data_IF_212028868996
#
_entry.id   IF_212028868996
#
_cell.length_a   1.000
_cell.length_b   1.000
_cell.length_c   1.000
_cell.angle_alpha   90.00
_cell.angle_beta   90.00
_cell.angle_gamma   90.00
#
_symmetry.space_group_name_H-M   'P 1'
#
loop_
_entity.id
_entity.type
_entity.pdbx_description
1 polymer ?
#
# COMPACT_ATOMS: atom_id res chain seq x y z
N UNK A 1 -42.64 0.65 31.61
CA UNK A 1 -41.08 1.43 31.00
C UNK A 1 -40.76 0.57 30.14
N UNK A 2 -40.21 1.42 29.03
CA UNK A 2 -39.51 0.01 28.22
C UNK A 2 -38.29 0.93 27.80
N UNK A 3 -37.38 0.16 27.75
CA UNK A 3 -36.00 0.36 27.68
C UNK A 3 -35.50 0.75 26.16
N UNK A 4 -35.37 1.68 25.91
CA UNK A 4 -34.75 2.54 24.77
C UNK A 4 -33.38 2.30 24.48
N UNK A 5 -32.65 1.48 25.14
CA UNK A 5 -31.53 1.93 25.20
C UNK A 5 -30.58 0.74 23.53
N UNK A 6 -31.38 -0.01 22.70
CA UNK A 6 -30.29 -0.65 22.01
C UNK A 6 -30.71 -0.21 20.35
N UNK A 7 -31.16 1.91 20.49
CA UNK A 7 -31.24 2.35 19.20
C UNK A 7 -30.45 3.48 19.49
N UNK A 8 -28.60 3.43 19.37
CA UNK A 8 -27.78 4.06 19.53
C UNK A 8 -26.52 3.77 18.56
N UNK A 9 -26.49 2.60 18.62
CA UNK A 9 -25.36 2.44 17.71
C UNK A 9 -25.34 1.74 16.18
N UNK A 10 -26.52 2.69 15.53
CA UNK A 10 -27.11 2.60 13.87
C UNK A 10 -26.83 3.66 13.63
N UNK A 11 -26.24 5.05 14.06
CA UNK A 11 -25.77 5.98 13.54
C UNK A 11 -24.49 6.41 13.59
N UNK A 12 -23.61 5.66 13.60
CA UNK A 12 -22.22 5.87 13.13
C UNK A 12 -21.75 5.92 11.25
N UNK A 13 -22.12 7.20 11.10
CA UNK A 13 -21.58 7.40 9.46
C UNK A 13 -20.29 6.54 9.50
N UNK A 14 -20.36 6.01 8.38
CA UNK A 14 -18.84 5.40 7.83
C UNK A 14 -18.68 6.74 7.06
N UNK A 15 -18.31 7.38 7.74
CA UNK A 15 -17.08 8.46 6.72
C UNK A 15 -15.84 8.05 6.58
N UNK A 16 -16.09 6.94 5.56
CA UNK A 16 -14.84 6.48 4.42
C UNK A 16 -14.02 7.17 5.24
N UNK A 17 -12.81 6.36 5.71
CA UNK A 17 -11.29 6.56 6.46
C UNK A 17 -10.77 7.01 5.00
N UNK A 18 -10.86 7.87 4.54
CA UNK A 18 -9.87 8.55 3.24
C UNK A 18 -8.83 9.13 3.73
N UNK A 19 -7.47 8.17 3.78
CA UNK A 19 -6.59 8.94 4.41
C UNK A 19 -5.52 7.95 4.88
N UNK A 20 -3.94 8.80 5.29
CA UNK A 20 -3.33 7.82 5.66
C UNK A 20 -3.38 7.33 6.84
N UNK A 21 -3.20 6.18 7.08
CA UNK A 21 -4.02 5.57 8.48
C UNK A 21 -2.26 4.60 9.01
N UNK A 22 -2.35 5.34 9.78
CA UNK A 22 -0.94 4.26 10.64
C UNK A 22 -1.29 3.24 11.06
N UNK A 23 -0.45 1.62 10.49
CA UNK A 23 -0.73 0.62 10.81
C UNK A 23 0.34 0.14 11.58
N UNK A 24 0.64 -0.82 12.38
CA UNK A 24 1.89 -1.27 13.23
C UNK A 24 2.64 -2.29 11.93
N UNK A 25 3.57 -2.14 12.55
CA UNK A 25 4.38 -3.18 11.59
C UNK A 25 5.21 -4.43 11.43
N UNK A 26 4.89 -5.36 10.87
CA UNK A 26 5.68 -7.05 11.38
C UNK A 26 7.18 -6.50 11.87
N UNK A 27 7.34 -7.52 12.70
CA UNK A 27 8.95 -8.06 12.76
C UNK A 27 9.57 -7.68 11.61
N UNK A 28 9.17 -8.79 10.40
CA UNK A 28 10.02 -9.14 9.52
C UNK A 28 10.38 -7.84 8.64
N UNK A 29 9.13 -6.96 8.48
CA UNK A 29 9.47 -5.71 7.73
C UNK A 29 9.97 -4.91 8.50
N UNK A 30 10.02 -4.87 9.65
CA UNK A 30 10.47 -3.32 10.28
C UNK A 30 12.18 -3.87 10.18
N UNK A 31 12.27 -5.34 10.50
CA UNK A 31 13.93 -5.78 10.41
C UNK A 31 14.34 -5.67 8.75
N UNK A 32 13.46 -5.43 7.61
CA UNK A 32 13.79 -5.98 6.71
C UNK A 32 14.86 -4.15 6.15
N UNK A 33 13.24 -3.15 6.50
CA UNK A 33 13.90 -1.63 6.41
C UNK A 33 14.59 -1.16 7.53
N UNK A 34 15.12 -1.62 8.71
CA UNK A 34 16.36 -1.42 9.24
C UNK A 34 17.57 -2.53 8.36
N UNK A 35 17.29 -2.83 7.85
CA UNK A 35 18.64 -3.37 7.46
C UNK A 35 18.96 -2.89 6.28
N UNK A 36 17.62 -2.11 5.43
CA UNK A 36 18.04 -1.26 4.23
C UNK A 36 18.95 -0.14 4.80
N UNK A 37 18.44 0.37 5.64
CA UNK A 37 18.94 1.93 6.52
C UNK A 37 19.90 1.61 6.71
N UNK A 38 20.34 0.49 7.36
CA UNK A 38 21.73 0.41 7.70
C UNK A 38 22.80 0.12 6.95
N UNK A 39 22.92 -0.82 5.49
CA UNK A 39 23.76 -1.03 4.16
C UNK A 39 23.18 0.68 3.79
N UNK A 40 22.60 1.60 3.62
CA UNK A 40 22.54 3.27 3.33
C UNK A 40 23.55 3.69 4.22
N UNK A 41 23.38 3.57 5.51
CA UNK A 41 24.44 3.96 6.41
C UNK A 41 26.02 3.86 6.40
N UNK A 42 26.06 2.48 6.21
CA UNK A 42 27.36 1.85 5.13
C UNK A 42 28.04 2.37 4.90
N UNK A 43 27.15 2.85 3.54
CA UNK A 43 27.76 3.58 2.47
C UNK A 43 28.22 4.60 2.11
N UNK A 44 26.93 5.58 2.84
CA UNK A 44 27.51 6.81 3.23
C UNK A 44 28.90 7.32 4.12
N UNK A 45 28.64 6.09 5.34
CA UNK A 45 29.96 6.45 6.68
C UNK A 45 31.13 5.68 5.23
N UNK A 46 31.35 5.00 4.62
CA UNK A 46 32.69 4.34 3.93
C UNK A 46 32.72 5.24 2.89
N UNK A 47 31.59 6.20 2.30
CA UNK A 47 32.43 7.07 1.19
C UNK A 47 33.17 8.16 1.82
N UNK A 48 32.52 9.12 3.14
CA UNK A 48 32.96 9.61 3.75
C UNK A 48 34.80 9.08 4.43
N UNK A 49 34.46 8.07 4.91
CA UNK A 49 35.69 7.57 5.45
C UNK A 49 36.86 7.47 4.00
N UNK A 50 36.38 7.18 2.21
CA UNK A 50 36.93 6.94 1.45
C UNK A 50 37.95 8.26 1.06
N UNK A 51 36.87 9.48 1.02
CA UNK A 51 36.99 11.04 0.76
C UNK A 51 38.36 11.42 1.89
N UNK A 52 38.69 10.39 3.36
CA UNK A 52 39.51 10.70 4.59
C UNK A 52 40.66 10.12 3.72
N UNK A 53 40.66 8.74 3.50
CA UNK A 53 41.57 8.08 3.22
C UNK A 53 42.80 7.96 2.55
N UNK A 54 42.05 9.64 1.06
CA UNK A 54 42.74 9.22 0.01
C UNK A 54 43.86 10.68 0.15
N UNK A 55 43.65 11.09 1.46
CA UNK A 55 45.08 11.93 2.35
C UNK A 55 45.83 11.08 2.83
N UNK A 56 45.65 9.55 3.14
CA UNK A 56 46.25 8.63 4.13
C UNK A 56 45.72 7.47 3.70
N UNK A 57 46.18 6.27 3.38
CA UNK A 57 45.99 4.86 2.52
C UNK A 57 45.70 4.10 4.13
N UNK A 58 46.64 4.24 5.15
CA UNK A 58 46.77 2.60 6.19
C UNK A 58 45.26 3.31 7.10
N UNK A 59 44.41 4.75 7.26
CA UNK A 59 43.19 4.44 7.78
C UNK A 59 41.87 3.48 7.01
N UNK A 60 42.03 2.77 6.29
CA UNK A 60 40.87 2.20 5.66
C UNK A 60 40.29 1.31 6.24
N UNK A 61 41.06 0.53 6.66
CA UNK A 61 40.79 -0.78 7.88
C UNK A 61 40.03 0.32 9.16
N UNK A 62 40.43 1.38 9.64
CA UNK A 62 39.62 2.06 10.74
C UNK A 62 38.65 2.67 9.97
N UNK A 63 38.35 2.98 8.78
CA UNK A 63 36.93 3.76 8.16
C UNK A 63 36.18 2.66 7.89
N UNK A 64 36.47 1.39 7.61
CA UNK A 64 35.58 -0.36 7.40
C UNK A 64 35.21 -0.63 8.69
N UNK A 65 35.64 -0.29 9.84
CA UNK A 65 35.10 -0.77 11.30
C UNK A 65 34.08 0.24 11.88
N UNK A 66 34.23 1.78 11.50
CA UNK A 66 33.80 2.84 11.69
C UNK A 66 32.20 2.80 10.77
N UNK A 67 32.42 2.57 9.30
CA UNK A 67 31.22 2.43 8.70
C UNK A 67 30.39 0.89 9.22
N UNK A 68 30.89 -0.03 9.39
CA UNK A 68 30.62 -1.26 9.81
C UNK A 68 29.64 -1.53 11.47
N UNK A 69 30.32 -0.32 12.39
CA UNK A 69 29.33 -0.29 13.39
C UNK A 69 28.33 0.96 13.56
N UNK A 70 28.57 2.31 12.54
CA UNK A 70 27.55 2.71 11.84
C UNK A 70 26.34 1.44 11.38
N UNK A 71 26.17 0.75 10.59
CA UNK A 71 25.55 0.31 9.90
C UNK A 71 24.80 -0.70 11.06
N UNK A 72 25.41 -1.42 12.05
CA UNK A 72 24.68 -2.33 12.70
C UNK A 72 23.97 -1.20 13.85
N UNK A 73 24.69 -0.11 14.08
CA UNK A 73 23.90 0.63 15.23
C UNK A 73 22.12 1.19 14.31
N UNK A 74 22.26 1.30 13.06
CA UNK A 74 21.11 2.17 12.11
C UNK A 74 20.43 1.00 11.92
N UNK A 75 20.69 -0.30 11.71
CA UNK A 75 19.94 -1.53 11.75
C UNK A 75 18.64 -2.08 12.86
N UNK A 76 19.63 -1.59 14.10
CA UNK A 76 19.12 -2.15 15.04
C UNK A 76 17.93 -0.61 15.52
N UNK A 77 18.62 0.36 15.93
CA UNK A 77 17.67 1.36 16.04
C UNK A 77 16.64 1.36 15.18
N UNK A 78 17.20 1.44 13.64
CA UNK A 78 15.95 1.71 12.55
C UNK A 78 14.96 0.82 12.58
N UNK A 79 14.95 -0.32 13.10
CA UNK A 79 14.37 -1.42 13.14
C UNK A 79 13.14 -1.43 14.55
N UNK A 80 13.54 -1.10 15.34
CA UNK A 80 13.15 -0.43 16.51
C UNK A 80 11.85 0.29 16.55
N UNK A 81 12.62 1.28 15.87
CA UNK A 81 11.74 2.79 15.57
C UNK A 81 10.81 2.41 14.53
N UNK A 82 10.94 1.69 13.78
CA UNK A 82 10.15 1.50 12.35
C UNK A 82 8.98 0.39 13.23
N UNK A 83 9.60 -0.34 13.76
CA UNK A 83 8.59 -0.86 15.21
C UNK A 83 7.30 -0.41 15.75
N UNK A 84 7.91 0.89 16.17
CA UNK A 84 7.29 1.71 16.99
C UNK A 84 6.15 2.42 16.60
N UNK A 85 6.99 2.86 15.53
CA UNK A 85 6.44 4.00 14.99
C UNK A 85 5.18 3.70 13.75
N UNK A 86 5.50 2.47 13.26
CA UNK A 86 4.61 1.76 12.51
C UNK A 86 4.55 2.31 10.95
N UNK A 87 3.80 1.71 10.56
CA UNK A 87 4.03 2.34 8.42
C UNK A 87 2.75 2.87 8.04
N UNK A 88 2.76 3.77 7.73
CA UNK A 88 1.84 4.75 7.25
C UNK A 88 1.31 3.46 5.69
N UNK A 89 0.08 3.69 5.58
CA UNK A 89 -0.75 3.24 4.42
C UNK A 89 -1.29 4.10 4.26
N UNK A 90 -2.06 4.16 2.41
CA UNK A 90 -2.95 5.31 2.11
C UNK A 90 -4.07 3.95 2.26
N UNK A 91 -5.19 4.51 2.64
CA UNK A 91 -6.81 3.35 2.64
C UNK A 91 -7.70 3.96 2.17
N UNK A 92 -7.00 4.75 0.80
CA UNK A 92 -8.37 5.41 0.27
C UNK A 92 -9.18 4.61 -0.66
N UNK A 93 -8.87 3.34 -1.02
CA UNK A 93 -9.58 2.29 -2.26
C UNK A 93 -9.35 0.83 -1.57
N UNK A 94 -9.17 0.64 -0.57
CA UNK A 94 -9.11 -0.64 -0.18
C UNK A 94 -9.93 -1.49 0.68
N UNK A 95 -11.53 -0.56 0.72
CA UNK A 95 -12.79 -0.93 0.88
C UNK A 95 -13.63 -2.09 0.27
N UNK A 96 -13.73 -1.83 -1.26
CA UNK A 96 -14.46 -2.10 -2.16
C UNK A 96 -13.90 -2.53 -3.41
N UNK A 97 -13.45 -4.04 -3.67
CA UNK A 97 -13.11 -4.09 -4.57
C UNK A 97 -13.65 -3.38 -6.22
N UNK A 98 -12.83 -2.58 -6.90
CA UNK A 98 -13.21 -2.48 -7.92
C UNK A 98 -13.95 -2.48 -9.23
N UNK A 99 -14.05 -3.81 -9.22
CA UNK A 99 -15.13 -5.07 -9.46
C UNK A 99 -15.99 -5.09 -8.84
N UNK A 100 -16.51 -4.82 -8.13
CA UNK A 100 -17.65 -5.02 -6.75
C UNK A 100 -18.50 -3.38 -7.08
N UNK A 101 -17.52 -2.29 -6.91
CA UNK A 101 -18.60 -1.25 -7.28
C UNK A 101 -18.95 -1.09 -8.44
N UNK A 102 -17.97 -1.71 -9.75
CA UNK A 102 -17.78 -1.54 -11.00
C UNK A 102 -19.46 -2.33 -11.65
N UNK A 103 -19.70 -3.67 -10.99
CA UNK A 103 -20.33 -4.35 -11.14
C UNK A 103 -22.12 -3.73 -10.50
N UNK A 104 -21.70 -3.21 -9.11
CA UNK A 104 -22.95 -2.52 -9.02
C UNK A 104 -23.84 -1.00 -9.82
N UNK A 105 -22.75 -0.58 -9.79
CA UNK A 105 -22.62 0.60 -11.35
C UNK A 105 -23.35 0.32 -12.63
N UNK A 106 -23.22 -0.92 -13.18
CA UNK A 106 -23.18 -1.53 -14.37
C UNK A 106 -24.38 -2.36 -14.35
N UNK A 107 -24.77 -3.23 -13.11
CA UNK A 107 -26.06 -3.68 -13.21
C UNK A 107 -27.30 -3.38 -13.43
N UNK A 108 -27.86 -1.85 -13.44
CA UNK A 108 -28.88 -1.60 -14.31
C UNK A 108 -28.87 -1.51 -15.69
N UNK A 109 -27.51 -1.64 -16.27
CA UNK A 109 -27.26 -1.53 -17.79
C UNK A 109 -27.64 -2.79 -18.00
N UNK A 110 -27.04 -3.84 -17.61
CA UNK A 110 -27.34 -5.06 -18.14
C UNK A 110 -28.53 -5.31 -17.76
N UNK A 111 -29.08 -5.14 -17.03
CA UNK A 111 -31.10 -5.38 -16.70
C UNK A 111 -31.58 -4.60 -17.58
N UNK A 112 -30.99 -3.66 -18.52
CA UNK A 112 -32.00 -2.47 -19.32
C UNK A 112 -31.56 -3.29 -20.74
N UNK A 113 -30.38 -3.84 -20.87
CA UNK A 113 -29.81 -4.24 -22.12
C UNK A 113 -30.60 -6.08 -22.10
N UNK A 114 -30.64 -6.61 -21.71
CA UNK A 114 -31.58 -7.76 -21.36
C UNK A 114 -32.88 -7.74 -21.90
N UNK A 115 -33.77 -6.16 -21.53
CA UNK A 115 -35.45 -5.84 -21.61
C UNK A 115 -34.97 -5.58 -23.21
N UNK A 116 -34.01 -4.79 -23.99
CA UNK A 116 -34.44 -4.81 -25.63
C UNK A 116 -34.40 -5.53 -26.54
N UNK A 117 -35.56 -5.91 -27.11
CA UNK A 117 -36.14 -7.14 -27.86
C UNK A 117 -35.79 -6.69 -29.27
N UNK A 118 -34.98 -5.32 -29.60
CA UNK A 118 -34.36 -5.64 -31.37
C UNK A 118 -33.19 -4.98 -31.79
N UNK A 119 -32.45 -5.79 -30.92
CA UNK A 119 -30.61 -5.76 -31.39
C UNK A 119 -30.79 -7.71 -31.54
N UNK A 120 -30.27 -7.55 -32.76
CA UNK A 120 -29.80 -8.98 -32.91
C UNK A 120 -28.47 -9.30 -31.84
N UNK A 121 -27.57 -8.35 -31.68
CA UNK A 121 -26.26 -8.77 -30.69
C UNK A 121 -27.08 -8.73 -29.72
N UNK A 122 -27.17 -10.12 -28.94
CA UNK A 122 -27.57 -9.93 -27.62
C UNK A 122 -26.42 -9.70 -26.66
N UNK A 123 -27.01 -9.53 -25.27
CA UNK A 123 -26.50 -9.42 -24.17
C UNK A 123 -25.07 -8.73 -23.53
N UNK A 124 -25.02 -7.51 -23.65
CA UNK A 124 -23.83 -6.50 -23.21
C UNK A 124 -23.62 -7.11 -21.52
N UNK A 125 -23.11 -7.91 -20.95
CA UNK A 125 -22.75 -8.70 -20.06
C UNK A 125 -21.45 -7.98 -18.69
N UNK A 126 -21.56 -7.96 -17.90
CA UNK A 126 -20.89 -6.64 -17.29
C UNK A 126 -19.55 -8.23 -17.09
N UNK A 127 -19.68 -9.53 -16.83
CA UNK A 127 -18.50 -10.65 -16.99
C UNK A 127 -17.86 -10.70 -18.32
N UNK A 128 -18.44 -10.18 -19.51
CA UNK A 128 -17.68 -9.75 -20.61
C UNK A 128 -17.13 -8.98 -21.02
N UNK A 129 -17.25 -7.92 -20.76
CA UNK A 129 -16.88 -6.21 -21.13
C UNK A 129 -16.68 -5.82 -20.26
N UNK A 130 -16.35 -6.08 -18.66
CA UNK A 130 -15.17 -5.40 -18.05
C UNK A 130 -14.17 -6.64 -17.53
N UNK A 131 -13.07 -6.17 -17.96
CA UNK A 131 -11.44 -7.10 -17.82
C UNK A 131 -10.78 -6.03 -16.73
N UNK A 132 -10.29 -6.91 -15.39
CA UNK A 132 -9.59 -6.41 -14.77
C UNK A 132 -8.18 -6.61 -15.75
N UNK A 133 -7.50 -5.98 -15.95
CA UNK A 133 -5.77 -6.02 -16.23
C UNK A 133 -4.78 -5.20 -15.60
N UNK A 134 -4.50 -5.94 -14.56
CA UNK A 134 -3.31 -5.48 -13.51
C UNK A 134 -3.17 -4.34 -13.10
N UNK A 135 -3.04 -3.19 -14.13
CA UNK A 135 -2.81 -1.72 -13.83
C UNK A 135 -4.67 -0.89 -13.66
N UNK A 136 -5.49 -1.62 -14.18
CA UNK A 136 -6.66 -1.42 -14.19
C UNK A 136 -7.52 -1.62 -15.04
N UNK A 137 -8.54 -1.18 -14.76
CA UNK A 137 -10.17 -1.71 -15.33
C UNK A 137 -10.53 -1.11 -16.18
N UNK A 138 -10.56 -1.81 -17.60
CA UNK A 138 -11.44 -1.56 -19.03
C UNK A 138 -12.35 -2.39 -18.89
N UNK A 139 -13.64 -1.44 -19.63
CA UNK A 139 -14.96 -1.28 -19.78
C UNK A 139 -14.69 -1.24 -21.08
N UNK A 140 -15.65 -2.50 -21.75
CA UNK A 140 -16.09 -2.20 -23.45
C UNK A 140 -17.39 -1.75 -23.52
N UNK A 141 -17.53 -0.72 -24.01
CA UNK A 141 -18.74 0.07 -24.39
C UNK A 141 -19.53 -0.11 -25.82
N UNK A 142 -18.72 -0.77 -26.64
CA UNK A 142 -19.32 -0.90 -27.87
C UNK A 142 -20.12 -1.56 -28.05
N UNK A 143 -20.89 -2.42 -27.40
CA UNK A 143 -22.33 -2.71 -27.51
C UNK A 143 -23.15 -2.73 -26.82
N UNK A 144 -23.15 -1.14 -26.28
CA UNK A 144 -23.68 -1.07 -25.81
C UNK A 144 -24.92 0.49 -26.24
#
# INVERSE_FOLDING_TARGET
MRDNSAQSDSLMSEDEVRGWVRRKMGWKEAFQTGLVLGVVGFVFTFILHLYYIALNPDLILRGFKVAFASSLFLTFSGSICFKLVGKKVWEGHQGLDPIDVLNNVLSPIEKMADNFLWSPVRTWKIKTHVRSEGIGTTVDLHDL
#
